data_IF_385990868503
#
_entry.id   IF_385990868503
#
_cell.length_a   1.000
_cell.length_b   1.000
_cell.length_c   1.000
_cell.angle_alpha   90.00
_cell.angle_beta   90.00
_cell.angle_gamma   90.00
#
_symmetry.space_group_name_H-M   'P 1'
#
loop_
_entity.id
_entity.type
_entity.pdbx_description
1 polymer ?
#
# COMPACT_ATOMS: atom_id res chain seq x y z
N UNK A 1 51.46 44.33 8.58
CA UNK A 1 51.37 44.84 9.69
C UNK A 1 50.01 44.96 10.45
N UNK A 2 49.41 44.85 11.07
CA UNK A 2 49.38 43.94 12.34
C UNK A 2 48.35 42.82 12.34
N UNK A 3 48.80 41.20 12.83
CA UNK A 3 48.23 40.15 13.02
C UNK A 3 47.58 40.54 14.23
N UNK A 4 46.27 39.65 14.52
CA UNK A 4 46.17 39.17 16.48
C UNK A 4 44.83 38.49 15.81
N UNK A 5 45.58 36.86 16.07
CA UNK A 5 44.98 35.78 16.55
C UNK A 5 44.43 35.93 18.36
N UNK A 6 43.83 35.53 18.68
CA UNK A 6 43.54 34.76 19.79
C UNK A 6 42.70 35.38 21.02
N UNK A 7 41.82 34.66 21.24
CA UNK A 7 40.90 34.27 22.33
C UNK A 7 40.12 32.98 22.08
N UNK A 8 40.51 31.82 22.17
CA UNK A 8 39.33 30.63 22.11
C UNK A 8 38.60 30.66 23.75
N UNK A 9 37.43 30.51 24.14
CA UNK A 9 36.85 29.40 25.17
C UNK A 9 35.57 29.85 25.80
N UNK A 10 35.00 28.64 25.44
CA UNK A 10 33.63 28.32 26.44
C UNK A 10 32.56 28.95 25.86
N UNK A 11 31.40 27.93 25.02
CA UNK A 11 30.39 27.48 25.78
C UNK A 11 29.73 26.49 25.06
N UNK A 12 30.30 25.13 25.52
CA UNK A 12 29.38 23.84 25.03
C UNK A 12 28.03 23.98 25.76
N UNK A 13 27.63 22.99 25.15
CA UNK A 13 25.98 22.71 25.40
C UNK A 13 24.82 23.55 24.86
N UNK A 14 24.38 23.15 24.13
CA UNK A 14 23.04 22.83 23.55
C UNK A 14 23.53 21.70 22.32
N UNK A 15 23.24 20.78 22.79
CA UNK A 15 23.06 19.14 22.51
C UNK A 15 22.44 18.65 20.79
N UNK A 16 22.91 18.40 20.26
CA UNK A 16 22.36 17.80 19.27
C UNK A 16 21.56 16.83 19.29
N UNK A 17 20.09 17.11 19.35
CA UNK A 17 19.12 16.08 19.24
C UNK A 17 19.21 14.62 18.36
N UNK A 18 19.73 13.76 18.10
CA UNK A 18 19.09 13.01 17.64
C UNK A 18 17.75 13.19 17.26
N UNK A 19 17.02 13.65 16.35
CA UNK A 19 15.40 13.07 15.96
C UNK A 19 15.55 11.44 16.22
N UNK A 20 15.42 10.97 17.75
CA UNK A 20 14.66 9.66 17.95
C UNK A 20 13.40 9.34 17.19
N UNK A 21 13.16 8.88 16.07
CA UNK A 21 12.08 8.77 15.57
C UNK A 21 11.72 7.37 16.66
N UNK A 22 10.74 7.61 17.09
CA UNK A 22 10.56 6.36 17.99
C UNK A 22 10.05 5.54 17.51
N UNK A 23 10.53 4.61 16.64
CA UNK A 23 10.60 3.17 15.80
C UNK A 23 9.64 2.70 17.53
N UNK A 24 8.51 2.72 17.63
CA UNK A 24 7.61 1.89 18.86
C UNK A 24 8.50 0.56 19.10
N UNK A 25 9.15 0.54 19.85
CA UNK A 25 9.51 -0.95 20.62
C UNK A 25 8.46 -2.17 20.32
N UNK A 26 9.05 -3.16 18.99
CA UNK A 26 8.32 -4.05 18.72
C UNK A 26 8.21 -5.14 19.34
N UNK A 27 7.09 -5.02 20.83
CA UNK A 27 6.80 -6.01 21.93
C UNK A 27 6.53 -7.43 21.14
N UNK A 28 6.82 -8.48 21.64
CA UNK A 28 6.60 -10.01 21.30
C UNK A 28 5.29 -9.75 21.45
N UNK A 29 4.68 -9.07 22.16
CA UNK A 29 2.84 -8.85 21.85
C UNK A 29 2.60 -8.83 20.33
N UNK A 30 3.19 -7.29 19.90
CA UNK A 30 2.57 -7.15 18.29
C UNK A 30 2.88 -8.66 17.60
N UNK A 31 3.89 -9.73 17.70
CA UNK A 31 4.00 -10.74 16.99
C UNK A 31 2.73 -11.65 17.01
N UNK A 32 2.07 -12.04 18.07
CA UNK A 32 0.87 -12.83 18.51
C UNK A 32 -0.09 -12.10 18.10
N UNK A 33 -0.35 -10.66 17.95
CA UNK A 33 -1.39 -10.27 17.41
C UNK A 33 -1.33 -10.14 15.89
N UNK A 34 -0.43 -10.26 14.91
CA UNK A 34 -0.14 -10.22 14.34
C UNK A 34 -0.72 -11.92 12.96
N UNK A 35 -0.01 -12.72 14.31
CA UNK A 35 -0.15 -13.97 13.95
C UNK A 35 -1.70 -14.22 14.08
N UNK A 36 -2.64 -14.05 14.52
CA UNK A 36 -3.74 -14.03 14.91
C UNK A 36 -4.68 -13.13 13.57
N UNK A 37 -4.18 -11.87 13.32
CA UNK A 37 -4.77 -11.59 12.08
C UNK A 37 -4.43 -12.40 10.57
N UNK A 38 -3.19 -12.93 10.73
CA UNK A 38 -2.70 -13.59 9.18
C UNK A 38 -3.34 -14.61 9.48
N UNK A 39 -4.22 -15.63 10.14
CA UNK A 39 -4.80 -16.84 10.39
C UNK A 39 -6.18 -16.30 10.39
N UNK A 40 -6.64 -14.70 10.51
CA UNK A 40 -7.61 -14.93 10.07
C UNK A 40 -7.74 -14.73 8.36
N UNK A 41 -6.87 -13.85 8.36
CA UNK A 41 -7.01 -13.77 6.43
C UNK A 41 -6.99 -15.23 5.69
N UNK A 42 -5.94 -15.98 6.38
CA UNK A 42 -5.95 -17.10 5.79
C UNK A 42 -7.42 -18.18 5.84
N UNK A 43 -8.08 -17.72 7.06
CA UNK A 43 -9.29 -18.32 6.75
C UNK A 43 -10.62 -17.83 5.92
N UNK A 44 -10.21 -16.49 5.79
CA UNK A 44 -11.05 -16.11 5.02
C UNK A 44 -10.81 -15.99 3.49
N UNK A 45 -9.64 -16.21 3.28
CA UNK A 45 -9.05 -16.98 1.65
C UNK A 45 -9.41 -18.10 1.62
N UNK A 46 -9.53 -18.94 2.67
CA UNK A 46 -10.07 -20.09 2.52
C UNK A 46 -11.58 -20.41 2.18
N UNK A 47 -12.57 -19.87 2.80
CA UNK A 47 -13.53 -19.82 2.82
C UNK A 47 -14.49 -18.63 1.04
N UNK A 48 -13.62 -17.58 0.72
CA UNK A 48 -13.53 -17.00 -0.52
C UNK A 48 -13.22 -18.04 -1.46
N UNK A 49 -12.27 -19.41 -1.41
CA UNK A 49 -12.25 -20.38 -2.50
C UNK A 49 -13.17 -21.25 -2.39
N UNK A 50 -13.63 -21.97 -1.60
CA UNK A 50 -14.58 -22.84 -1.08
C UNK A 50 -15.81 -22.39 -2.00
N UNK A 51 -16.36 -21.20 -1.92
CA UNK A 51 -17.67 -20.27 -2.32
C UNK A 51 -17.55 -20.68 -3.88
N UNK A 52 -16.07 -20.69 -4.30
CA UNK A 52 -16.22 -20.60 -6.29
C UNK A 52 -15.82 -21.84 -6.34
N UNK A 53 -16.39 -22.34 -7.80
CA UNK A 53 -15.96 -23.69 -7.87
C UNK A 53 -14.66 -23.80 -9.18
N UNK A 54 -14.37 -24.29 -9.19
CA UNK A 54 -12.77 -24.62 -10.09
C UNK A 54 -12.75 -23.88 -11.82
N UNK A 55 -14.23 -23.88 -12.09
CA UNK A 55 -14.26 -22.84 -13.49
C UNK A 55 -14.18 -21.10 -13.66
N UNK A 56 -14.79 -20.95 -12.26
CA UNK A 56 -14.47 -19.48 -12.48
C UNK A 56 -12.68 -19.13 -11.79
N UNK A 57 -12.11 -20.03 -11.18
CA UNK A 57 -10.47 -19.76 -10.97
C UNK A 57 -9.34 -19.83 -12.33
N UNK A 58 -10.44 -21.04 -12.87
CA UNK A 58 -10.04 -21.45 -14.54
C UNK A 58 -10.13 -20.16 -15.50
N UNK A 59 -11.33 -19.62 -15.80
CA UNK A 59 -11.42 -18.62 -16.30
C UNK A 59 -10.48 -16.82 -15.95
N UNK A 60 -10.43 -16.67 -14.48
CA UNK A 60 -9.36 -15.91 -13.99
C UNK A 60 -7.46 -16.29 -14.41
N UNK A 61 -7.28 -17.69 -14.84
CA UNK A 61 -6.16 -18.26 -14.67
C UNK A 61 -5.83 -17.63 -16.04
N UNK A 62 -7.01 -17.23 -17.47
CA UNK A 62 -6.72 -16.89 -18.63
C UNK A 62 -6.28 -15.81 -18.77
N UNK A 63 -6.49 -15.10 -17.87
CA UNK A 63 -5.95 -13.10 -18.23
C UNK A 63 -7.13 -12.83 -17.27
N UNK A 64 -6.83 -11.49 -17.50
CA UNK A 64 -8.01 -10.15 -17.36
C UNK A 64 -8.17 -9.56 -18.07
N UNK A 65 -9.38 -8.89 -18.18
CA UNK A 65 -9.63 -7.99 -19.16
C UNK A 65 -10.73 -6.54 -18.59
N UNK A 66 -10.12 -5.79 -17.55
CA UNK A 66 -10.93 -4.79 -17.17
C UNK A 66 -11.78 -3.99 -17.50
N UNK A 67 -12.75 -3.79 -17.74
CA UNK A 67 -13.59 -2.84 -18.34
C UNK A 67 -13.05 -1.37 -17.93
N UNK A 68 -12.43 -1.27 -16.30
CA UNK A 68 -12.17 0.02 -15.89
C UNK A 68 -10.58 -0.34 -15.04
N UNK A 69 -9.71 0.86 -15.27
CA UNK A 69 -9.05 0.92 -14.18
C UNK A 69 -9.15 1.99 -13.20
N UNK A 70 -9.10 1.76 -12.07
CA UNK A 70 -9.62 2.76 -10.65
C UNK A 70 -8.47 2.67 -9.78
N UNK A 71 -8.33 4.53 -9.87
CA UNK A 71 -7.19 4.73 -8.77
C UNK A 71 -7.94 5.46 -7.39
N UNK A 72 -8.02 4.86 -6.49
CA UNK A 72 -8.60 4.87 -5.47
C UNK A 72 -7.89 5.05 -3.80
N UNK A 73 -8.41 5.42 -2.85
CA UNK A 73 -7.47 5.26 -1.57
C UNK A 73 -7.36 4.26 -1.08
N UNK A 74 -6.10 4.57 -0.26
CA UNK A 74 -6.07 2.98 0.70
C UNK A 74 -6.71 3.06 1.88
N UNK A 75 -7.69 4.41 2.29
CA UNK A 75 -8.58 4.41 3.31
C UNK A 75 -9.46 3.28 3.38
N UNK A 76 -9.41 2.48 4.70
CA UNK A 76 -9.71 1.15 4.91
C UNK A 76 -11.21 1.17 5.03
N UNK A 77 -12.67 2.31 4.49
CA UNK A 77 -13.82 2.03 4.13
C UNK A 77 -13.59 1.99 2.72
N UNK A 78 -12.89 2.62 1.89
CA UNK A 78 -13.44 1.83 0.20
C UNK A 78 -12.43 1.10 -0.36
N UNK A 79 -13.83 -0.16 -0.07
CA UNK A 79 -12.97 -1.44 -0.55
C UNK A 79 -14.36 -1.86 -2.29
N UNK A 80 -12.70 -2.84 -2.73
CA UNK A 80 -13.80 -2.87 -3.91
C UNK A 80 -14.81 -3.50 -4.63
N UNK A 81 -15.30 -4.35 -3.60
CA UNK A 81 -16.86 -4.91 -4.00
C UNK A 81 -17.83 -4.01 -3.44
N UNK A 82 -17.35 -2.61 -2.60
CA UNK A 82 -18.49 -1.82 -3.35
C UNK A 82 -18.72 -1.35 -4.59
N UNK A 83 -17.73 -1.48 -5.08
CA UNK A 83 -17.81 -0.68 -6.86
C UNK A 83 -18.36 -1.26 -7.71
N UNK A 84 -17.70 -2.67 -7.23
CA UNK A 84 -18.22 -4.07 -8.09
C UNK A 84 -19.04 -5.32 -7.82
N UNK A 85 -20.11 -5.53 -7.81
CA UNK A 85 -20.48 -7.40 -6.88
C UNK A 85 -19.23 -8.39 -7.49
N UNK A 86 -19.12 -8.31 -8.62
CA UNK A 86 -18.03 -9.20 -9.25
C UNK A 86 -16.41 -8.41 -9.72
N UNK A 87 -15.91 -7.90 -9.27
CA UNK A 87 -15.02 -7.03 -9.56
C UNK A 87 -13.80 -7.47 -10.01
N UNK A 88 -13.45 -9.00 -9.45
CA UNK A 88 -12.45 -10.02 -10.49
C UNK A 88 -12.20 -10.39 -11.70
N UNK A 89 -10.96 -9.63 -12.11
CA UNK A 89 -10.76 -9.40 -13.52
C UNK A 89 -11.66 -8.51 -14.54
N UNK A 90 -12.19 -7.91 -13.48
CA UNK A 90 -12.86 -6.63 -14.47
C UNK A 90 -12.58 -5.49 -13.98
N UNK A 91 -12.29 -5.58 -12.75
CA UNK A 91 -11.66 -3.79 -11.99
C UNK A 91 -10.08 -3.76 -11.85
N UNK A 92 -9.50 -3.27 -12.87
CA UNK A 92 -7.71 -3.14 -12.56
C UNK A 92 -7.52 -1.63 -11.49
N UNK A 93 -7.59 -2.38 -10.28
CA UNK A 93 -6.92 -1.68 -9.11
C UNK A 93 -5.86 -0.87 -8.40
N UNK A 94 -5.87 0.36 -8.23
CA UNK A 94 -4.88 0.78 -8.04
C UNK A 94 -5.29 1.38 -6.57
N UNK A 95 -4.43 1.33 -5.38
CA UNK A 95 -4.87 2.00 -4.35
C UNK A 95 -3.33 3.01 -3.73
N UNK A 96 -3.44 3.92 -3.36
CA UNK A 96 -2.28 4.60 -2.37
C UNK A 96 -2.97 5.86 -1.98
N UNK A 97 -2.28 6.40 -1.25
CA UNK A 97 -2.76 8.25 -0.45
C UNK A 97 -3.01 9.08 -1.05
N UNK A 98 -4.69 9.00 -1.00
CA UNK A 98 -5.09 10.40 -1.47
C UNK A 98 -5.36 9.96 -3.19
N UNK A 99 -5.57 8.77 -3.79
CA UNK A 99 -5.52 8.40 -5.42
C UNK A 99 -4.49 9.61 -6.31
N UNK A 100 -3.68 9.23 -5.78
CA UNK A 100 -2.47 10.17 -6.56
C UNK A 100 -2.04 9.72 -7.54
N UNK A 101 -2.29 10.38 -8.35
CA UNK A 101 -2.23 9.87 -10.01
C UNK A 101 -0.76 10.06 -10.58
N UNK A 102 0.15 10.78 -9.82
CA UNK A 102 1.62 11.08 -10.17
C UNK A 102 2.10 9.88 -9.29
N UNK A 103 1.68 9.04 -8.52
CA UNK A 103 2.65 7.76 -8.03
C UNK A 103 1.82 6.57 -8.37
N UNK A 104 0.56 6.95 -9.28
CA UNK A 104 0.07 5.56 -10.00
C UNK A 104 0.20 5.56 -11.24
N UNK A 105 1.30 6.56 -12.29
CA UNK A 105 1.22 7.04 -13.89
C UNK A 105 1.51 5.50 -14.54
N UNK A 106 2.56 4.53 -13.83
CA UNK A 106 2.65 3.63 -14.63
C UNK A 106 1.86 2.49 -14.48
N UNK A 107 1.02 2.41 -13.11
CA UNK A 107 -0.08 1.27 -13.09
C UNK A 107 -0.81 1.84 -14.23
N UNK A 108 -1.53 3.13 -13.81
CA UNK A 108 -2.65 3.75 -15.30
C UNK A 108 -2.28 2.95 -16.65
N UNK A 109 -1.31 3.85 -16.99
CA UNK A 109 -0.61 3.24 -18.25
C UNK A 109 -0.58 2.18 -18.25
N UNK A 110 -0.42 1.36 -17.96
CA UNK A 110 -0.50 -0.28 -17.79
C UNK A 110 -2.00 -0.79 -17.85
N UNK A 111 -2.99 0.02 -17.30
CA UNK A 111 -4.08 -0.15 -17.02
C UNK A 111 -4.69 0.33 -18.59
N UNK A 112 -4.52 1.40 -19.23
CA UNK A 112 -4.95 2.09 -20.41
C UNK A 112 -4.51 0.85 -21.38
N UNK A 113 -3.33 1.25 -21.57
CA UNK A 113 -2.34 0.71 -23.02
C UNK A 113 -1.95 -0.71 -22.83
N UNK A 114 -1.79 -1.30 -22.02
CA UNK A 114 -1.71 -2.86 -22.25
C UNK A 114 -3.13 -4.01 -21.83
N UNK A 115 -3.51 -3.36 -21.07
CA UNK A 115 -5.11 -4.09 -20.65
C UNK A 115 -5.81 -3.59 -21.18
N UNK A 116 -6.17 -2.38 -22.29
CA UNK A 116 -6.88 -1.80 -22.91
C UNK A 116 -8.62 -1.20 -21.88
N UNK A 117 -8.38 -1.21 -20.46
CA UNK A 117 -9.52 -0.61 -19.92
C UNK A 117 -9.61 0.57 -19.92
N UNK A 118 -10.83 1.44 -19.46
CA UNK A 118 -11.37 2.97 -19.33
C UNK A 118 -10.39 3.47 -18.15
N UNK A 119 -9.55 4.74 -17.90
CA UNK A 119 -9.84 5.33 -16.92
C UNK A 119 -11.18 5.67 -16.07
N UNK A 120 -11.49 5.31 -14.93
CA UNK A 120 -12.75 5.92 -13.97
C UNK A 120 -12.28 7.12 -13.01
#
# INVERSE_FOLDING_TARGET
MFSNKVAALLAAVAFAMPAIAHAADHHAGDAVVAQAYIKEIQSADKAYVAAHNSAFFQNLAKGQKPRATVVTCSDSRVHTNMLDKTPEGDLFMVRDIGNQLATAEGSVEYGVNHLASSLL
#
